data_IF_205942609239
#
_entry.id   IF_205942609239
#
_cell.length_a   1.000
_cell.length_b   1.000
_cell.length_c   1.000
_cell.angle_alpha   90.00
_cell.angle_beta   90.00
_cell.angle_gamma   90.00
#
_symmetry.space_group_name_H-M   'P 1'
#
loop_
_entity.id
_entity.type
_entity.pdbx_description
1 polymer ?
#
# COMPACT_ATOMS: atom_id res chain seq x y z
N UNK A 1 -9.96 42.09 6.48
CA UNK A 1 -10.26 41.63 5.08
C UNK A 1 -9.90 40.10 4.93
N UNK A 2 -10.91 39.73 5.58
CA UNK A 2 -10.68 37.73 5.70
C UNK A 2 -9.80 37.77 4.58
N UNK A 3 -8.37 36.79 4.10
CA UNK A 3 -7.99 35.84 3.34
C UNK A 3 -9.02 34.99 2.76
N UNK A 4 -9.12 35.19 1.38
CA UNK A 4 -10.16 34.00 0.68
C UNK A 4 -9.63 32.38 0.68
N UNK A 5 -10.77 31.89 1.82
CA UNK A 5 -10.64 30.62 1.98
C UNK A 5 -10.13 29.15 1.41
N UNK A 6 -8.56 29.33 1.44
CA UNK A 6 -8.24 28.33 0.70
C UNK A 6 -9.17 26.86 0.68
N UNK A 7 -9.05 26.12 -0.59
CA UNK A 7 -10.06 25.09 -1.16
C UNK A 7 -9.07 24.10 -0.65
N UNK A 8 -9.74 23.94 0.89
CA UNK A 8 -8.70 22.03 1.77
C UNK A 8 -9.92 21.00 0.74
N UNK A 9 -9.60 20.10 -0.04
CA UNK A 9 -9.88 18.72 0.02
C UNK A 9 -9.19 17.72 0.91
N UNK A 10 -10.30 16.71 1.52
CA UNK A 10 -9.66 15.75 2.74
C UNK A 10 -11.14 14.87 2.56
N UNK A 11 -10.64 14.13 3.64
CA UNK A 11 -11.92 13.17 4.55
C UNK A 11 -11.22 12.69 6.36
N UNK A 12 -12.83 13.16 6.77
CA UNK A 12 -12.66 13.41 8.39
C UNK A 12 -11.56 14.14 8.70
N UNK A 13 -10.41 13.96 9.48
CA UNK A 13 -9.06 14.64 9.98
C UNK A 13 -8.22 15.18 8.73
N UNK A 14 -8.39 14.11 7.36
CA UNK A 14 -7.00 14.35 6.97
C UNK A 14 -7.00 15.15 5.55
N UNK A 15 -6.17 15.54 5.55
CA UNK A 15 -6.20 16.73 4.28
C UNK A 15 -5.62 15.61 3.15
N UNK A 16 -6.36 15.91 1.58
CA UNK A 16 -5.39 15.33 0.54
C UNK A 16 -5.30 16.37 -0.39
N UNK A 17 -5.84 17.39 -1.15
CA UNK A 17 -5.29 18.02 -1.66
C UNK A 17 -5.83 19.98 -1.04
N UNK A 18 -4.96 20.61 -1.14
CA UNK A 18 -5.11 22.14 -0.97
C UNK A 18 -4.42 23.25 -1.82
N UNK A 19 -5.46 24.64 -1.99
CA UNK A 19 -5.20 24.91 -3.18
C UNK A 19 -4.72 26.27 -2.22
N UNK A 20 -3.33 26.94 -3.29
CA UNK A 20 -3.43 28.44 -2.54
C UNK A 20 -3.39 29.30 -3.60
N UNK A 21 -3.56 30.72 -2.99
CA UNK A 21 -2.98 31.67 -3.97
C UNK A 21 -0.72 32.31 -4.09
N UNK A 22 -0.69 32.44 -4.97
CA UNK A 22 1.06 32.55 -5.05
C UNK A 22 0.74 34.10 -5.19
N UNK A 23 2.14 34.57 -4.49
CA UNK A 23 2.20 35.78 -4.16
C UNK A 23 2.37 37.06 -5.13
N UNK A 24 2.78 36.51 -6.64
CA UNK A 24 2.94 37.00 -7.85
C UNK A 24 1.15 37.26 -8.31
N UNK A 25 0.59 36.29 -8.06
CA UNK A 25 -0.90 36.05 -8.61
C UNK A 25 -0.50 34.85 -9.42
N UNK A 26 -1.65 34.00 -9.26
CA UNK A 26 -2.00 32.76 -9.78
C UNK A 26 -2.13 31.98 -8.66
N UNK A 27 -2.16 30.65 -8.63
CA UNK A 27 -2.81 29.69 -7.85
C UNK A 27 -1.87 27.87 -7.92
N UNK A 28 -1.53 28.07 -6.48
CA UNK A 28 -0.56 26.63 -6.47
C UNK A 28 -1.99 25.32 -6.13
N UNK A 29 -1.86 24.25 -6.19
CA UNK A 29 -2.53 22.85 -6.08
C UNK A 29 -1.69 22.04 -5.45
N UNK A 30 -1.69 21.80 -4.17
CA UNK A 30 -0.63 20.27 -3.86
C UNK A 30 -1.91 19.08 -3.48
N UNK A 31 -1.16 18.18 -3.90
CA UNK A 31 -2.02 17.06 -3.79
C UNK A 31 -1.43 16.07 -3.32
N UNK A 32 -1.38 14.84 -2.02
CA UNK A 32 -0.39 14.10 -0.99
C UNK A 32 0.08 13.06 -1.97
N UNK A 33 -0.90 13.11 -2.39
CA UNK A 33 -0.37 11.39 -3.64
C UNK A 33 0.46 11.99 -5.13
N UNK A 34 0.23 12.89 -5.71
CA UNK A 34 0.84 13.48 -6.79
C UNK A 34 2.62 13.91 -6.13
N UNK A 35 2.37 15.00 -4.96
CA UNK A 35 3.76 14.96 -4.06
C UNK A 35 4.35 13.70 -3.89
N UNK A 36 3.79 12.59 -3.32
CA UNK A 36 4.54 11.55 -2.76
C UNK A 36 5.27 11.04 -4.03
N UNK A 37 4.30 10.70 -5.16
CA UNK A 37 4.57 9.62 -5.94
C UNK A 37 5.55 10.00 -7.23
N UNK A 38 5.28 11.49 -7.54
CA UNK A 38 5.96 12.22 -8.33
C UNK A 38 6.78 13.47 -8.31
N UNK A 39 6.82 13.89 -6.74
CA UNK A 39 7.40 14.65 -6.87
C UNK A 39 7.02 16.27 -7.07
N UNK A 40 5.73 16.48 -7.07
CA UNK A 40 5.40 17.49 -8.15
C UNK A 40 3.81 18.22 -7.26
N UNK A 41 3.38 19.53 -7.50
CA UNK A 41 2.56 20.43 -7.10
C UNK A 41 2.56 21.24 -8.50
N UNK A 42 0.59 21.40 -8.96
CA UNK A 42 0.27 21.85 -9.82
C UNK A 42 0.10 23.37 -9.51
N UNK A 43 0.49 24.05 -10.73
CA UNK A 43 0.73 25.69 -10.53
C UNK A 43 0.52 26.56 -11.70
N UNK A 44 -0.69 27.15 -11.37
CA UNK A 44 -1.29 28.17 -12.63
C UNK A 44 -0.49 29.47 -12.43
N UNK A 45 -0.28 29.98 -13.45
CA UNK A 45 0.36 31.49 -13.19
C UNK A 45 -0.90 32.13 -13.76
N UNK A 46 -0.96 33.50 -13.62
CA UNK A 46 -1.95 34.40 -13.73
C UNK A 46 -2.45 34.97 -15.12
N UNK A 47 -3.74 34.30 -15.69
CA UNK A 47 -3.94 34.64 -17.05
C UNK A 47 -3.60 33.24 -17.98
N UNK A 48 -3.04 32.00 -17.26
CA UNK A 48 -2.96 31.14 -17.78
C UNK A 48 -3.53 29.96 -17.98
N UNK A 49 -4.43 29.62 -18.90
CA UNK A 49 -5.28 28.33 -19.38
C UNK A 49 -5.03 26.89 -19.51
N UNK A 50 -3.81 26.28 -18.92
CA UNK A 50 -3.17 25.44 -18.39
C UNK A 50 -2.12 25.33 -17.32
N UNK A 51 -2.54 24.06 -16.30
CA UNK A 51 -1.52 24.05 -15.36
C UNK A 51 -0.49 23.54 -15.71
N UNK A 52 0.96 24.11 -15.35
CA UNK A 52 2.10 23.58 -15.03
C UNK A 52 2.43 22.84 -13.80
N UNK A 53 3.56 21.49 -13.67
CA UNK A 53 4.27 21.35 -12.62
C UNK A 53 5.17 21.37 -12.32
N UNK A 54 5.08 21.87 -10.59
CA UNK A 54 6.93 22.43 -10.72
C UNK A 54 7.01 21.25 -9.96
N UNK A 55 8.23 20.82 -9.67
CA UNK A 55 9.19 19.63 -9.81
C UNK A 55 9.96 19.88 -8.44
N UNK A 56 10.00 18.76 -7.47
CA UNK A 56 10.83 18.98 -6.90
C UNK A 56 12.53 18.86 -7.01
N UNK A 57 13.68 18.88 -6.41
CA UNK A 57 14.95 18.73 -6.73
C UNK A 57 15.16 17.43 -7.23
N UNK A 58 16.38 17.59 -7.93
CA UNK A 58 17.03 15.96 -8.22
C UNK A 58 17.07 14.65 -7.06
N UNK A 59 17.57 15.67 -6.10
CA UNK A 59 17.73 14.39 -4.72
C UNK A 59 16.41 14.36 -4.85
N UNK A 60 15.47 14.82 -3.94
CA UNK A 60 13.99 14.06 -3.85
C UNK A 60 13.74 13.35 -4.84
N UNK A 61 13.59 13.26 -6.13
CA UNK A 61 13.29 12.81 -7.13
C UNK A 61 14.22 11.03 -7.55
N UNK A 62 14.87 11.52 -7.39
CA UNK A 62 15.77 10.26 -7.21
C UNK A 62 15.18 9.32 -6.11
N UNK A 63 15.49 9.89 -4.62
CA UNK A 63 15.16 9.09 -3.85
C UNK A 63 13.62 8.91 -3.83
N UNK A 64 12.60 9.07 -4.61
CA UNK A 64 11.42 8.31 -4.77
C UNK A 64 11.57 7.54 -5.90
N UNK A 65 12.46 7.81 -6.91
CA UNK A 65 12.10 6.59 -8.13
C UNK A 65 12.91 4.95 -7.54
N UNK A 66 13.92 5.46 -6.57
CA UNK A 66 14.32 4.58 -6.46
C UNK A 66 13.93 3.64 -5.45
N UNK A 67 13.18 4.34 -4.36
CA UNK A 67 12.22 3.58 -3.42
C UNK A 67 11.01 3.11 -3.70
N UNK A 68 10.26 3.74 -4.76
CA UNK A 68 9.46 3.20 -5.99
C UNK A 68 9.57 1.98 -6.55
N UNK A 69 10.83 1.84 -6.88
CA UNK A 69 11.20 0.77 -7.59
C UNK A 69 11.91 -0.50 -6.34
N UNK A 70 12.21 -0.38 -5.44
CA UNK A 70 12.69 -1.06 -4.20
C UNK A 70 11.28 -1.75 -3.61
N UNK A 71 9.93 -0.90 -3.54
CA UNK A 71 8.53 -1.39 -3.05
C UNK A 71 7.70 -2.42 -4.59
N UNK A 72 8.09 -1.62 -5.31
CA UNK A 72 7.03 -1.96 -6.75
C UNK A 72 7.76 -3.32 -6.62
N UNK A 73 9.05 -3.87 -6.67
CA UNK A 73 9.67 -5.18 -7.26
C UNK A 73 9.47 -6.27 -6.03
N UNK A 74 9.78 -5.57 -4.37
CA UNK A 74 9.14 -6.37 -3.57
C UNK A 74 7.99 -6.93 -3.96
N UNK A 75 7.10 -5.91 -4.32
CA UNK A 75 5.58 -6.39 -4.25
C UNK A 75 5.07 -7.42 -5.68
N UNK A 76 6.06 -7.53 -6.41
CA UNK A 76 6.30 -8.34 -7.57
C UNK A 76 6.90 -9.40 -7.12
N UNK A 77 8.00 -9.74 -6.83
CA UNK A 77 8.74 -10.98 -6.10
C UNK A 77 7.84 -11.52 -5.11
N UNK A 78 7.68 -10.66 -3.93
CA UNK A 78 6.35 -11.30 -3.05
C UNK A 78 5.33 -12.06 -3.22
N UNK A 79 4.52 -11.58 -4.35
CA UNK A 79 3.20 -11.41 -4.70
C UNK A 79 3.43 -12.74 -5.89
N UNK A 80 4.64 -12.54 -6.73
CA UNK A 80 4.98 -14.07 -7.80
C UNK A 80 5.25 -15.53 -6.16
N UNK A 81 6.31 -14.97 -5.61
CA UNK A 81 6.17 -16.16 -4.51
C UNK A 81 4.97 -17.07 -4.17
N UNK A 82 4.43 -16.07 -3.26
CA UNK A 82 3.07 -16.30 -2.70
C UNK A 82 2.01 -17.26 -3.82
N UNK A 83 1.99 -16.91 -5.16
CA UNK A 83 1.22 -17.57 -6.33
C UNK A 83 1.81 -19.15 -6.31
N UNK A 84 3.36 -18.61 -6.64
CA UNK A 84 4.15 -20.36 -6.44
C UNK A 84 3.68 -20.98 -5.55
N UNK A 85 3.83 -20.85 -4.31
CA UNK A 85 3.25 -21.97 -2.82
C UNK A 85 1.70 -21.79 -3.14
N UNK A 86 1.16 -21.76 -3.63
CA UNK A 86 -0.06 -22.17 -3.55
C UNK A 86 -0.34 -22.52 -4.50
N UNK A 87 0.44 -22.56 -5.56
CA UNK A 87 0.38 -23.51 -6.83
C UNK A 87 1.03 -25.01 -6.64
N UNK A 88 2.46 -24.64 -5.43
CA UNK A 88 2.61 -26.37 -5.07
C UNK A 88 1.71 -26.81 -4.00
N UNK A 89 1.26 -26.10 -3.47
CA UNK A 89 0.65 -26.63 -1.96
C UNK A 89 -1.07 -27.41 -2.78
N UNK A 90 -0.79 -26.93 -4.39
CA UNK A 90 -1.92 -27.12 -4.77
C UNK A 90 -1.86 -28.94 -6.22
N UNK A 91 -1.08 -28.25 -6.94
CA UNK A 91 -0.77 -29.30 -7.67
C UNK A 91 0.66 -30.15 -7.49
N UNK A 92 1.45 -29.86 -6.61
CA UNK A 92 2.70 -30.90 -6.54
C UNK A 92 2.36 -31.79 -5.18
N UNK A 93 3.39 -33.08 -5.68
CA UNK A 93 3.48 -33.64 -4.54
C UNK A 93 4.30 -33.39 -3.33
N UNK A 94 4.65 -32.05 -3.27
CA UNK A 94 5.71 -31.17 -1.88
C UNK A 94 6.04 -31.51 -1.27
N UNK A 95 6.76 -31.32 -0.64
CA UNK A 95 6.08 -31.40 1.26
C UNK A 95 5.79 -29.98 1.69
N UNK A 96 5.41 -30.24 3.22
CA UNK A 96 4.47 -28.95 3.59
C UNK A 96 5.17 -27.88 4.06
N UNK A 97 6.93 -28.25 3.92
CA UNK A 97 7.81 -27.49 4.56
C UNK A 97 8.37 -26.61 3.39
N UNK A 98 8.28 -27.41 1.92
CA UNK A 98 8.63 -26.63 0.52
C UNK A 98 8.02 -25.10 0.11
N UNK A 99 6.12 -25.55 0.35
CA UNK A 99 5.37 -24.53 0.31
C UNK A 99 5.56 -23.57 1.17
N UNK A 100 5.37 -23.55 2.87
CA UNK A 100 5.81 -22.83 3.65
C UNK A 100 6.89 -22.04 3.41
N UNK A 101 8.49 -22.68 3.05
CA UNK A 101 9.29 -21.30 3.14
C UNK A 101 9.31 -20.43 1.65
N UNK A 102 8.90 -20.76 0.23
CA UNK A 102 8.03 -20.19 -0.51
C UNK A 102 7.58 -19.20 -0.16
N UNK A 103 6.01 -19.22 0.51
CA UNK A 103 5.63 -18.53 1.43
C UNK A 103 6.23 -17.70 2.19
N UNK A 104 7.33 -17.97 3.20
CA UNK A 104 8.36 -17.33 4.23
C UNK A 104 8.97 -15.88 3.37
N UNK A 105 9.92 -16.45 1.85
CA UNK A 105 10.68 -15.91 1.47
C UNK A 105 9.72 -14.74 0.83
N UNK A 106 8.25 -15.19 0.00
CA UNK A 106 7.65 -13.84 0.00
C UNK A 106 7.47 -13.05 0.90
N UNK A 107 6.89 -13.06 2.05
CA UNK A 107 6.28 -12.29 3.15
C UNK A 107 7.74 -11.82 3.70
N UNK A 108 8.90 -12.00 3.13
CA UNK A 108 10.38 -10.83 3.51
C UNK A 108 10.32 -9.93 2.33
N UNK A 109 10.13 -10.22 1.39
CA UNK A 109 9.69 -9.66 0.45
C UNK A 109 8.63 -8.51 0.29
N UNK A 110 7.72 -8.86 0.73
CA UNK A 110 6.51 -7.88 1.06
C UNK A 110 6.49 -7.33 2.72
N UNK A 111 7.25 -7.57 3.95
CA UNK A 111 7.93 -6.34 4.35
C UNK A 111 8.97 -5.32 4.05
N UNK A 112 9.95 -5.68 3.08
CA UNK A 112 10.51 -4.81 2.78
C UNK A 112 9.74 -3.76 1.42
N UNK A 113 8.86 -4.16 0.88
CA UNK A 113 8.02 -3.58 0.15
C UNK A 113 7.38 -2.73 1.19
N UNK A 114 6.76 -3.69 2.01
CA UNK A 114 6.06 -2.11 3.14
C UNK A 114 6.34 -1.37 3.55
N UNK A 115 8.45 -1.59 3.82
CA UNK A 115 9.01 -0.21 5.00
C UNK A 115 9.38 0.54 3.87
N UNK A 116 9.20 0.22 2.62
CA UNK A 116 10.36 0.93 1.44
C UNK A 116 9.10 1.68 1.65
N UNK A 117 7.93 1.68 1.16
CA UNK A 117 6.65 2.35 0.98
C UNK A 117 6.45 3.40 2.15
N UNK A 118 6.59 3.14 3.09
CA UNK A 118 6.43 3.96 4.75
C UNK A 118 7.43 4.74 4.96
N UNK A 119 9.03 4.28 4.23
CA UNK A 119 9.53 5.64 3.98
C UNK A 119 9.82 6.63 2.94
N UNK A 120 8.87 6.20 1.75
CA UNK A 120 8.21 6.88 1.16
C UNK A 120 7.12 8.15 0.85
N UNK A 121 6.69 7.77 2.25
CA UNK A 121 5.91 8.71 2.67
C UNK A 121 6.40 9.92 3.96
N UNK A 122 7.58 8.97 4.87
CA UNK A 122 7.85 9.86 5.96
C UNK A 122 9.03 10.72 4.81
N UNK A 123 9.92 10.28 3.57
CA UNK A 123 11.06 10.73 2.90
C UNK A 123 10.32 12.33 1.66
N UNK A 124 8.75 12.21 1.64
CA UNK A 124 7.99 12.56 0.83
C UNK A 124 8.18 14.04 0.30
N UNK A 125 8.76 14.86 -0.07
CA UNK A 125 8.86 16.05 -0.40
C UNK A 125 7.36 17.32 -0.38
N UNK A 126 7.68 18.39 0.65
CA UNK A 126 7.05 18.82 1.68
C UNK A 126 6.55 21.06 0.64
N UNK A 127 5.81 20.96 0.63
CA UNK A 127 5.60 22.37 0.03
C UNK A 127 5.92 23.41 0.82
N UNK A 128 6.54 24.74 0.30
CA UNK A 128 7.15 25.61 1.42
C UNK A 128 5.24 26.51 1.85
N UNK A 129 5.55 26.69 2.53
CA UNK A 129 4.08 28.05 3.04
C UNK A 129 3.91 29.19 2.46
N UNK A 130 2.65 29.34 1.38
CA UNK A 130 2.61 30.32 0.29
C UNK A 130 3.59 29.97 -0.65
N UNK A 131 4.67 28.93 -1.04
CA UNK A 131 5.37 28.85 -2.40
C UNK A 131 4.97 27.84 -3.34
N UNK A 132 5.39 27.89 -4.19
CA UNK A 132 5.24 26.86 -5.31
C UNK A 132 6.38 25.79 -5.35
N UNK A 133 7.56 25.41 -4.24
CA UNK A 133 9.09 24.81 -4.44
C UNK A 133 7.91 23.83 -3.32
N UNK A 134 8.48 22.33 -3.81
CA UNK A 134 8.85 21.24 -2.64
C UNK A 134 10.29 21.32 -2.53
N UNK A 135 10.55 21.28 -0.80
CA UNK A 135 11.70 21.20 0.08
C UNK A 135 11.74 19.95 0.23
N UNK A 136 13.19 19.26 -0.23
CA UNK A 136 13.72 18.46 0.00
C UNK A 136 14.07 18.35 1.70
N UNK A 137 13.88 17.65 2.55
CA UNK A 137 14.09 17.22 4.05
C UNK A 137 15.42 16.45 3.98
N UNK A 138 16.30 16.36 5.20
CA UNK A 138 17.58 15.46 5.49
C UNK A 138 16.85 14.35 5.28
N UNK A 139 17.37 13.61 5.08
CA UNK A 139 16.87 11.42 5.14
C UNK A 139 16.33 10.99 6.85
N UNK A 140 14.96 10.39 6.61
CA UNK A 140 15.08 10.21 7.93
C UNK A 140 14.04 8.74 7.80
N UNK A 141 14.51 7.46 8.83
CA UNK A 141 13.93 6.38 8.49
C UNK A 141 12.75 6.02 9.37
N UNK A 142 12.34 6.72 10.32
CA UNK A 142 11.32 6.92 10.40
C UNK A 142 10.41 8.40 11.08
N UNK A 143 9.32 8.29 10.99
CA UNK A 143 8.25 9.52 11.79
C UNK A 143 7.18 9.06 11.95
N UNK A 144 6.77 9.77 12.85
CA UNK A 144 5.22 9.34 13.54
C UNK A 144 4.51 10.61 13.14
N UNK A 145 3.42 10.06 11.79
CA UNK A 145 2.75 11.27 11.57
C UNK A 145 1.01 10.84 11.14
N UNK A 146 0.29 10.17 12.13
CA UNK A 146 -0.69 9.80 12.38
C UNK A 146 -1.64 10.43 11.11
N UNK A 147 -1.67 11.43 11.42
CA UNK A 147 -2.63 12.76 10.89
C UNK A 147 -2.57 12.74 9.57
N UNK A 148 -1.17 12.33 8.63
CA UNK A 148 -1.23 12.07 7.42
C UNK A 148 -1.85 10.89 6.74
N UNK A 149 -2.40 10.95 5.88
CA UNK A 149 -3.58 9.82 5.64
C UNK A 149 -2.55 8.62 4.07
N UNK A 150 -1.49 9.32 3.89
CA UNK A 150 -0.65 8.48 2.99
C UNK A 150 0.10 7.61 4.19
N UNK A 151 0.99 8.48 5.21
CA UNK A 151 1.57 7.65 6.30
C UNK A 151 0.90 6.77 7.13
N UNK A 152 -0.39 7.37 7.60
CA UNK A 152 -1.40 5.96 8.00
C UNK A 152 -1.17 4.59 7.33
N UNK A 153 -1.79 4.85 6.12
CA UNK A 153 -2.08 3.73 5.05
C UNK A 153 -0.53 2.82 5.02
N UNK A 154 0.29 3.59 4.40
CA UNK A 154 1.85 3.15 4.56
C UNK A 154 2.31 2.35 6.02
N UNK A 155 1.87 2.91 6.93
CA UNK A 155 2.20 1.90 8.44
C UNK A 155 1.36 1.16 8.57
N UNK A 156 -0.39 1.06 8.44
CA UNK A 156 -0.89 -0.10 8.05
C UNK A 156 -0.53 -1.00 7.50
N UNK A 157 -0.02 -0.81 6.35
CA UNK A 157 0.57 -1.80 5.25
C UNK A 157 1.61 -2.42 5.82
N UNK A 158 2.63 -1.67 6.41
CA UNK A 158 3.84 -2.63 6.79
C UNK A 158 3.76 -3.24 8.43
N UNK A 159 2.71 -2.47 8.96
CA UNK A 159 2.06 -3.44 9.99
C UNK A 159 1.34 -4.75 9.80
N UNK A 160 0.70 -4.93 8.97
CA UNK A 160 -0.09 -5.94 8.64
C UNK A 160 1.04 -6.69 7.21
N UNK A 161 2.30 -6.72 6.74
CA UNK A 161 3.50 -7.14 6.46
C UNK A 161 3.74 -8.08 7.54
N UNK A 162 4.21 -7.41 8.37
CA UNK A 162 4.66 -7.94 9.71
C UNK A 162 4.23 -9.21 10.62
N UNK A 163 3.03 -8.67 10.86
CA UNK A 163 1.87 -9.31 11.23
C UNK A 163 2.09 -10.84 10.19
N UNK A 164 1.74 -10.49 9.53
CA UNK A 164 1.59 -11.79 8.50
C UNK A 164 3.18 -12.17 8.20
N UNK A 165 4.01 -11.89 8.69
CA UNK A 165 5.53 -12.60 8.73
C UNK A 165 5.79 -13.34 9.69
N UNK A 166 5.20 -12.85 10.73
CA UNK A 166 5.20 -14.18 12.23
C UNK A 166 3.58 -15.22 11.89
N UNK A 167 3.09 -14.87 11.07
CA UNK A 167 2.04 -15.89 10.69
C UNK A 167 2.60 -16.94 10.09
N UNK A 168 3.67 -17.06 8.76
CA UNK A 168 4.36 -18.13 8.39
C UNK A 168 5.48 -18.29 8.95
N UNK A 169 5.90 -17.65 10.06
CA UNK A 169 7.23 -18.39 11.02
C UNK A 169 6.19 -19.68 11.75
N UNK A 170 4.93 -19.21 12.16
CA UNK A 170 4.27 -20.26 12.91
C UNK A 170 3.24 -21.14 12.05
N UNK A 171 3.79 -21.28 10.85
CA UNK A 171 3.64 -22.11 9.87
C UNK A 171 4.49 -23.18 9.82
N UNK A 172 5.67 -23.11 10.00
CA UNK A 172 6.68 -23.72 10.12
C UNK A 172 6.60 -25.00 11.68
N UNK A 173 5.92 -24.54 12.22
CA UNK A 173 5.20 -25.50 13.85
C UNK A 173 4.51 -26.20 13.41
N UNK A 174 4.71 -27.75 13.95
CA UNK A 174 4.37 -28.39 13.47
C UNK A 174 3.14 -29.53 14.90
N UNK A 175 2.45 -30.46 14.53
CA UNK A 175 1.80 -31.14 16.13
C UNK A 175 0.94 -30.21 16.84
N UNK A 176 0.37 -28.98 15.85
CA UNK A 176 -0.72 -28.13 16.68
C UNK A 176 -1.77 -28.75 16.84
N UNK A 177 -2.55 -28.60 18.43
CA UNK A 177 -4.15 -29.10 18.46
C UNK A 177 -5.00 -28.12 17.30
N UNK A 178 -5.95 -28.26 16.95
CA UNK A 178 -6.96 -27.10 16.41
C UNK A 178 -7.16 -25.87 16.90
N UNK A 179 -7.45 -25.65 18.36
CA UNK A 179 -7.05 -24.43 19.03
C UNK A 179 -6.22 -23.67 18.53
N UNK A 180 -5.06 -24.47 18.95
CA UNK A 180 -3.62 -23.79 18.41
C UNK A 180 -3.29 -23.01 16.90
N UNK A 181 -3.68 -24.02 16.22
CA UNK A 181 -3.92 -23.49 14.60
C UNK A 181 -4.49 -22.41 14.47
N UNK A 182 -5.95 -22.49 15.45
CA UNK A 182 -6.78 -21.15 15.09
C UNK A 182 -6.14 -20.02 15.52
N UNK A 183 -6.04 -20.25 17.05
CA UNK A 183 -4.80 -19.02 17.91
C UNK A 183 -3.54 -18.36 16.99
N UNK A 184 -2.70 -19.46 16.68
CA UNK A 184 -1.53 -18.76 16.32
C UNK A 184 -1.24 -18.96 14.81
N UNK A 185 -2.07 -18.88 13.87
CA UNK A 185 -2.07 -18.92 12.40
C UNK A 185 -3.06 -18.52 12.24
N UNK A 186 -4.62 -18.72 12.62
CA UNK A 186 -5.27 -17.92 11.61
C UNK A 186 -5.93 -16.75 12.24
N UNK A 187 -5.68 -16.66 13.43
CA UNK A 187 -6.34 -15.07 14.13
C UNK A 187 -5.01 -13.92 13.77
N UNK A 188 -3.83 -14.10 13.59
CA UNK A 188 -2.78 -13.04 13.08
C UNK A 188 -3.12 -12.95 11.90
N UNK A 189 -3.23 -13.86 10.58
CA UNK A 189 -3.62 -14.15 9.30
C UNK A 189 -5.15 -13.14 9.58
N UNK A 190 -5.94 -13.55 9.74
CA UNK A 190 -6.85 -11.96 9.75
C UNK A 190 -6.75 -11.15 10.48
N UNK A 191 -6.05 -10.67 10.97
CA UNK A 191 -5.47 -8.96 11.56
C UNK A 191 -4.81 -8.74 10.48
N UNK A 192 -3.85 -9.45 9.93
CA UNK A 192 -3.41 -9.13 8.82
C UNK A 192 -4.03 -8.61 7.72
N UNK A 193 -5.03 -9.47 7.54
CA UNK A 193 -6.26 -8.71 6.52
C UNK A 193 -6.95 -7.73 6.53
N UNK A 194 -7.12 -7.50 7.81
CA UNK A 194 -7.71 -6.59 8.37
C UNK A 194 -6.92 -5.00 8.21
N UNK A 195 -5.87 -5.29 8.33
CA UNK A 195 -4.53 -4.33 8.46
C UNK A 195 -4.48 -3.93 6.56
N UNK A 196 -4.46 -4.85 5.99
CA UNK A 196 -4.44 -4.50 5.15
C UNK A 196 -5.36 -3.65 4.13
N UNK A 197 -6.56 -4.30 4.58
CA UNK A 197 -8.04 -3.77 3.91
C UNK A 197 -8.05 -2.38 4.50
N UNK A 198 -7.75 -2.05 5.80
CA UNK A 198 -7.70 -0.79 6.02
C UNK A 198 -6.42 0.37 4.93
N UNK A 199 -5.55 -0.45 5.13
CA UNK A 199 -4.55 0.66 4.21
C UNK A 199 -4.53 0.47 2.92
N UNK A 200 -5.80 -0.07 2.65
CA UNK A 200 -6.14 -0.17 0.87
C UNK A 200 -7.02 0.99 1.06
N UNK A 201 -8.19 0.90 2.23
CA UNK A 201 -9.45 1.71 1.76
C UNK A 201 -8.74 3.05 2.07
N UNK A 202 -7.47 3.47 3.58
CA UNK A 202 -7.13 5.27 3.43
C UNK A 202 -6.42 5.42 2.06
N UNK A 203 -5.86 4.47 1.49
CA UNK A 203 -4.81 4.66 0.15
C UNK A 203 -6.36 5.65 -1.51
N UNK A 204 -7.42 4.03 -1.26
CA UNK A 204 -8.41 4.82 -2.23
C UNK A 204 -9.34 5.88 -2.06
N UNK A 205 -9.50 6.52 -0.63
CA UNK A 205 -9.71 7.76 -0.38
C UNK A 205 -8.66 8.76 -0.22
N UNK A 206 -7.46 8.39 -0.40
CA UNK A 206 -6.74 9.68 -0.70
C UNK A 206 -6.59 9.64 -2.34
N UNK A 207 -6.44 9.22 -3.13
CA UNK A 207 -7.25 8.69 -4.53
C UNK A 207 -7.91 10.08 -4.68
N UNK A 208 -8.74 9.18 -4.43
CA UNK A 208 -10.15 10.04 -4.33
C UNK A 208 -10.66 11.28 -3.80
N UNK A 209 -9.66 11.90 -3.07
CA UNK A 209 -10.45 13.05 -2.23
C UNK A 209 -11.40 12.57 -1.53
N UNK A 210 -11.67 11.47 -0.39
CA UNK A 210 -13.00 11.31 0.21
C UNK A 210 -14.37 10.65 -0.33
N UNK A 211 -14.37 11.04 -1.29
CA UNK A 211 -15.17 10.51 -1.97
C UNK A 211 -14.71 9.20 -3.11
N UNK A 212 -15.23 8.10 -3.04
CA UNK A 212 -15.42 6.83 -3.86
C UNK A 212 -15.69 7.39 -5.29
N UNK A 213 -14.66 7.50 -6.32
CA UNK A 213 -14.72 7.48 -7.79
C UNK A 213 -13.91 6.57 -8.53
N UNK A 214 -14.25 6.17 -9.51
CA UNK A 214 -13.51 5.63 -10.59
C UNK A 214 -12.71 6.57 -11.97
N UNK A 215 -12.07 6.23 -11.22
CA UNK A 215 -11.01 6.95 -12.04
C UNK A 215 -9.69 6.08 -12.98
N UNK A 216 -10.69 5.42 -14.16
CA UNK A 216 -10.44 4.60 -14.87
C UNK A 216 -9.28 5.08 -15.93
N UNK A 217 -8.53 6.56 -16.11
CA UNK A 217 -7.36 6.86 -16.58
C UNK A 217 -6.56 7.10 -15.81
N UNK A 218 -6.67 6.90 -14.27
CA UNK A 218 -5.81 7.18 -13.47
C UNK A 218 -5.15 5.95 -13.10
N UNK A 219 -3.73 5.55 -13.65
CA UNK A 219 -2.53 4.73 -13.26
C UNK A 219 -2.81 4.62 -11.46
N UNK A 220 -2.55 5.61 -10.81
CA UNK A 220 -2.93 5.30 -9.21
C UNK A 220 -3.85 4.66 -8.86
N UNK A 221 -5.38 5.04 -9.21
CA UNK A 221 -6.42 4.52 -8.94
C UNK A 221 -5.96 3.02 -9.43
N UNK A 222 -5.99 2.48 -10.49
CA UNK A 222 -5.70 1.44 -10.62
C UNK A 222 -4.48 0.46 -9.43
N UNK A 223 -3.50 1.14 -9.18
CA UNK A 223 -2.93 0.80 -8.47
C UNK A 223 -3.28 0.09 -7.26
N UNK A 224 -4.17 1.22 -6.70
CA UNK A 224 -4.71 1.16 -5.24
C UNK A 224 -5.69 0.27 -5.17
N UNK A 225 -6.78 0.47 -6.28
CA UNK A 225 -7.88 -0.57 -6.71
C UNK A 225 -7.39 -2.11 -6.39
N UNK A 226 -6.24 -2.52 -7.44
CA UNK A 226 -5.70 -3.89 -7.69
C UNK A 226 -5.31 -4.64 -6.73
N UNK A 227 -4.86 -3.63 -5.81
CA UNK A 227 -4.11 -3.88 -4.12
C UNK A 227 -5.40 -4.39 -3.31
N UNK A 228 -6.53 -3.27 -3.13
CA UNK A 228 -7.26 -3.35 -2.54
C UNK A 228 -8.35 -4.76 -2.85
N UNK A 229 -8.54 -4.95 -4.14
CA UNK A 229 -8.85 -6.24 -4.31
C UNK A 229 -8.09 -8.02 -4.02
N UNK A 230 -6.90 -7.39 -3.66
CA UNK A 230 -6.32 -8.37 -3.44
C UNK A 230 -6.59 -8.42 -1.64
N UNK A 231 -6.17 -7.65 -1.30
CA UNK A 231 -6.67 -7.53 0.52
C UNK A 231 -7.97 -8.43 0.67
N UNK A 232 -9.10 -8.16 -0.25
CA UNK A 232 -10.56 -8.74 -0.11
C UNK A 232 -10.36 -10.37 0.31
N UNK A 233 -9.86 -10.74 -1.25
CA UNK A 233 -9.45 -11.72 -1.94
C UNK A 233 -8.46 -12.70 -0.46
N UNK A 234 -7.35 -12.33 -0.23
CA UNK A 234 -6.60 -12.90 0.95
C UNK A 234 -7.91 -12.94 2.21
N UNK A 235 -8.35 -11.86 2.78
CA UNK A 235 -9.38 -11.81 3.35
C UNK A 235 -10.28 -13.11 3.61
N UNK A 236 -10.70 -13.25 2.71
CA UNK A 236 -11.84 -14.44 1.56
C UNK A 236 -11.61 -16.13 2.28
N UNK A 237 -10.29 -15.47 1.67
CA UNK A 237 -9.11 -16.69 1.78
C UNK A 237 -8.78 -17.34 3.55
N UNK A 238 -8.56 -16.27 4.00
CA UNK A 238 -7.97 -16.21 5.83
C UNK A 238 -9.71 -16.89 6.35
N UNK A 239 -10.74 -16.24 5.99
CA UNK A 239 -12.15 -16.59 6.67
C UNK A 239 -12.38 -18.27 6.43
N UNK A 240 -11.84 -18.67 4.90
CA UNK A 240 -12.10 -19.96 4.09
C UNK A 240 -10.97 -21.15 4.64
N UNK A 241 -10.60 -20.14 5.56
CA UNK A 241 -9.06 -20.99 6.46
C UNK A 241 -9.30 -21.37 7.90
N UNK A 242 -10.46 -21.27 8.31
CA UNK A 242 -10.76 -21.10 9.67
C UNK A 242 -10.97 -22.87 9.68
N UNK A 243 -9.71 -23.23 10.80
CA UNK A 243 -10.51 -24.74 11.04
C UNK A 243 -11.12 -25.36 11.86
N UNK A 244 -12.98 -25.85 11.71
CA UNK A 244 -13.42 -25.99 12.56
C UNK A 244 -13.28 -27.14 13.68
N UNK A 245 -13.82 -26.87 14.69
CA UNK A 245 -13.25 -27.68 16.10
C UNK A 245 -13.67 -29.13 16.00
N UNK A 246 -14.88 -29.00 14.82
CA UNK A 246 -15.82 -30.30 15.20
C UNK A 246 -15.05 -31.21 14.26
N UNK A 247 -14.43 -31.18 13.14
CA UNK A 247 -14.36 -31.84 12.18
C UNK A 247 -12.70 -31.66 12.20
N UNK A 248 -11.70 -30.92 12.58
CA UNK A 248 -10.55 -30.69 12.32
C UNK A 248 -10.13 -30.62 10.93
N UNK A 249 -10.86 -29.63 10.26
CA UNK A 249 -11.00 -29.41 8.64
C UNK A 249 -11.29 -27.65 8.27
N UNK A 250 -10.82 -27.05 7.54
CA UNK A 250 -10.82 -25.77 7.11
C UNK A 250 -12.13 -26.04 6.58
N UNK A 251 -13.02 -24.61 7.03
CA UNK A 251 -13.91 -24.69 6.30
C UNK A 251 -14.15 -24.94 4.83
N UNK A 252 -13.66 -24.37 3.88
CA UNK A 252 -13.20 -24.83 2.50
C UNK A 252 -11.80 -24.87 2.06
N UNK A 253 -11.21 -25.28 2.09
CA UNK A 253 -9.58 -25.44 1.32
C UNK A 253 -9.69 -24.70 0.31
N UNK A 254 -10.41 -25.50 -0.88
CA UNK A 254 -10.57 -24.60 -2.29
C UNK A 254 -10.39 -23.27 -2.12
N UNK A 255 -11.46 -22.47 -1.16
CA UNK A 255 -11.46 -20.92 -1.64
C UNK A 255 -10.52 -20.91 -0.93
N UNK A 256 -10.01 -20.96 0.15
CA UNK A 256 -8.52 -20.92 0.83
C UNK A 256 -7.20 -20.65 0.16
N UNK A 257 -7.35 -21.75 -0.72
CA UNK A 257 -6.12 -21.74 -2.00
C UNK A 257 -6.57 -20.90 -3.32
N UNK A 258 -7.48 -20.62 -3.91
CA UNK A 258 -7.99 -20.00 -4.82
C UNK A 258 -7.88 -18.63 -4.62
N UNK A 259 -8.12 -17.48 -2.81
CA UNK A 259 -8.37 -16.58 -2.97
C UNK A 259 -6.83 -16.23 -2.34
N UNK A 260 -6.02 -17.06 -1.82
CA UNK A 260 -4.70 -16.59 -1.83
C UNK A 260 -3.95 -16.86 -2.82
N UNK A 261 -4.37 -17.54 -4.07
CA UNK A 261 -3.61 -17.38 -5.27
C UNK A 261 -3.72 -16.15 -6.15
N UNK A 262 -5.43 -16.24 -6.08
CA UNK A 262 -5.45 -14.61 -6.82
C UNK A 262 -5.08 -13.51 -6.23
N UNK A 263 -5.42 -13.64 -4.64
CA UNK A 263 -5.00 -11.83 -4.27
C UNK A 263 -3.38 -12.45 -4.49
N UNK A 264 -2.64 -12.96 -4.22
CA UNK A 264 -0.56 -13.07 -4.52
C UNK A 264 -0.86 -12.43 -5.99
N UNK A 265 -1.85 -12.51 -7.01
CA UNK A 265 -1.30 -12.14 -8.29
C UNK A 265 -2.12 -10.43 -8.27
N UNK A 266 -2.81 -10.21 -7.64
CA UNK A 266 -3.42 -8.99 -7.50
C UNK A 266 -1.95 -8.04 -6.69
N UNK A 267 -1.55 -8.59 -6.11
CA UNK A 267 -0.05 -7.62 -5.39
C UNK A 267 0.83 -8.17 -6.55
N UNK A 268 0.83 -8.74 -7.29
CA UNK A 268 2.30 -8.61 -8.11
C UNK A 268 1.60 -7.41 -9.80
N UNK A 269 0.36 -7.63 -9.85
CA UNK A 269 -0.26 -6.47 -11.06
C UNK A 269 -0.02 -5.41 -10.56
N UNK A 270 -0.42 -4.96 -8.89
CA UNK A 270 -0.23 -3.96 -8.57
C UNK A 270 1.42 -3.45 -8.69
N UNK A 271 1.72 -4.21 -8.08
CA UNK A 271 3.68 -3.96 -8.24
C UNK A 271 3.99 -3.43 -9.78
N UNK A 272 3.38 -4.23 -10.53
CA UNK A 272 4.09 -3.95 -11.96
C UNK A 272 3.33 -2.46 -12.36
N UNK A 273 2.04 -2.45 -12.35
CA UNK A 273 1.79 -1.11 -12.21
C UNK A 273 2.22 0.05 -11.59
N UNK A 274 2.70 -0.09 -10.53
CA UNK A 274 3.64 1.04 -9.75
C UNK A 274 4.86 0.79 -10.38
N UNK A 275 5.69 0.25 -11.16
CA UNK A 275 6.83 0.33 -11.84
C UNK A 275 6.60 1.80 -12.77
N UNK A 276 5.01 1.56 -13.67
CA UNK A 276 5.02 2.35 -14.42
C UNK A 276 4.84 3.89 -13.90
N UNK A 277 4.32 4.38 -12.89
CA UNK A 277 4.41 5.81 -11.92
C UNK A 277 5.24 6.44 -11.45
N UNK A 278 6.09 6.86 -12.61
CA UNK A 278 7.32 6.91 -12.58
C UNK A 278 7.13 8.38 -12.17
N UNK A 279 8.22 9.34 -11.42
CA UNK A 279 8.11 10.55 -11.19
C UNK A 279 8.75 11.60 -12.52
#
# INVERSE_FOLDING_TARGET
MGQPEQPVEGFGPFTTRVAWHLPGGGTAVWESRLARRRGALAVRAPGADHDRHARADGVAIGRLRRLNAIAATAFIIGGALFAAGAGTARFASGNAVDSASIYFAGGLFFNTGGYASLLQAVNAPRPTVGGHVLVTHPWRWWSYEPMRPDWLSAFLLFTGTLVFGVNLLDSFLQGLSVQQVNRLIWVPDVVGCLLFLASGHLALLEVCHGRPRLLLRNLGWWIVAVNQLGSVLFMVSALAAFTRPATGSPVNAAIANWGTLTGALCFCVSGILQLFERP
#
